data_IF_820328918845
#
_entry.id   IF_820328918845
#
_cell.length_a   1.000
_cell.length_b   1.000
_cell.length_c   1.000
_cell.angle_alpha   90.00
_cell.angle_beta   90.00
_cell.angle_gamma   90.00
#
_symmetry.space_group_name_H-M   'P 1'
#
loop_
_entity.id
_entity.type
_entity.pdbx_description
1 polymer ?
#
# COMPACT_ATOMS: atom_id res chain seq x y z
N UNK A 1 -4.56 2.55 5.39
CA UNK A 1 -4.41 3.58 6.41
C UNK A 1 -4.25 3.13 7.46
N UNK A 2 -2.63 3.45 8.34
CA UNK A 2 -2.27 2.61 9.31
C UNK A 2 -2.83 3.92 10.67
N UNK A 3 -2.64 3.02 11.95
CA UNK A 3 -2.91 4.12 12.73
C UNK A 3 -2.05 4.94 13.01
N UNK A 4 -0.47 5.04 12.88
CA UNK A 4 0.74 5.39 12.22
C UNK A 4 0.42 6.75 11.25
N UNK A 5 0.34 6.66 10.23
CA UNK A 5 -0.61 7.68 9.16
C UNK A 5 -1.19 8.67 9.79
N UNK A 6 -2.46 8.41 11.01
CA UNK A 6 -3.48 9.14 11.19
C UNK A 6 -2.59 10.15 12.49
N UNK A 7 -1.59 9.48 13.18
CA UNK A 7 -1.17 9.59 14.15
C UNK A 7 0.05 11.32 13.92
N UNK A 8 0.93 10.59 12.55
CA UNK A 8 1.47 11.91 11.70
C UNK A 8 1.11 13.43 11.72
N UNK A 9 -0.48 12.63 11.20
CA UNK A 9 -1.44 14.14 10.51
C UNK A 9 -1.83 14.97 11.46
N UNK A 10 -2.25 14.17 12.56
CA UNK A 10 -3.05 14.72 13.90
C UNK A 10 -1.80 15.64 14.34
N UNK A 11 -0.80 15.31 14.68
CA UNK A 11 0.84 15.84 14.88
C UNK A 11 0.91 17.19 14.43
N UNK A 12 0.95 17.23 13.13
CA UNK A 12 1.08 18.52 12.00
C UNK A 12 0.05 19.10 12.22
N UNK A 13 -1.20 18.97 12.82
CA UNK A 13 -2.10 19.89 12.73
C UNK A 13 -1.97 20.38 14.63
N UNK A 14 -1.57 19.66 15.31
CA UNK A 14 -1.00 20.30 16.56
C UNK A 14 0.10 21.04 16.23
N UNK A 15 1.16 21.24 15.72
CA UNK A 15 1.86 21.73 15.19
C UNK A 15 1.75 23.10 14.63
N UNK A 16 0.48 23.00 14.23
CA UNK A 16 0.29 24.43 12.90
C UNK A 16 -1.05 25.18 13.97
N UNK A 17 -1.84 24.55 14.96
CA UNK A 17 -2.71 25.06 15.60
C UNK A 17 -2.34 25.24 17.07
N UNK A 18 -1.32 24.74 18.14
CA UNK A 18 -1.50 24.22 19.19
C UNK A 18 -1.62 23.39 19.53
N UNK A 19 -1.35 22.78 20.92
CA UNK A 19 -2.10 21.54 21.39
C UNK A 19 -3.68 22.07 22.49
N UNK A 20 -4.56 22.46 21.73
CA UNK A 20 -5.43 23.16 22.60
C UNK A 20 -6.51 21.86 22.71
N UNK A 21 -7.69 22.27 23.71
CA UNK A 21 -8.72 21.50 23.74
C UNK A 21 -9.58 21.20 22.53
N UNK A 22 -10.41 20.22 22.28
CA UNK A 22 -11.16 20.08 21.01
C UNK A 22 -12.65 21.07 20.95
N UNK A 23 -12.50 21.31 22.04
CA UNK A 23 -13.29 22.63 21.71
C UNK A 23 -13.59 23.86 21.78
N UNK A 24 -11.92 24.04 21.66
CA UNK A 24 -10.92 25.28 21.33
C UNK A 24 -10.67 25.46 19.98
N UNK A 25 -10.98 24.46 19.13
CA UNK A 25 -10.84 24.18 17.84
C UNK A 25 -11.97 24.77 16.55
N UNK A 26 -12.04 25.52 15.73
CA UNK A 26 -13.00 26.29 15.49
C UNK A 26 -13.10 25.60 13.85
N UNK A 27 -14.10 25.91 12.99
CA UNK A 27 -13.82 25.81 11.77
C UNK A 27 -12.86 27.04 10.53
N UNK A 28 -12.77 28.03 11.19
CA UNK A 28 -11.66 28.98 10.93
C UNK A 28 -10.62 28.42 10.50
N UNK A 29 -9.40 27.69 12.07
CA UNK A 29 -8.38 26.72 11.76
C UNK A 29 -8.80 25.70 11.12
N UNK A 30 -9.36 25.11 10.78
CA UNK A 30 -9.43 23.73 10.55
C UNK A 30 -9.18 24.10 8.54
N UNK A 31 -10.10 25.18 8.24
CA UNK A 31 -9.99 25.64 6.98
C UNK A 31 -8.62 26.20 6.42
N UNK A 32 -8.24 27.29 7.51
CA UNK A 32 -6.88 27.83 7.11
C UNK A 32 -5.83 26.96 7.43
N UNK A 33 -5.54 25.56 8.27
CA UNK A 33 -4.79 24.47 7.97
C UNK A 33 -4.85 23.64 7.25
N UNK A 34 -5.98 23.87 6.44
CA UNK A 34 -5.74 22.60 4.84
C UNK A 34 -5.85 23.92 3.97
N UNK A 35 -6.19 24.77 3.48
CA UNK A 35 -5.49 25.92 2.61
C UNK A 35 -4.11 25.99 3.12
N UNK A 36 -3.56 26.56 4.27
CA UNK A 36 -1.87 26.38 3.64
C UNK A 36 -1.37 24.97 3.56
N UNK A 37 -1.46 23.42 3.86
CA UNK A 37 -1.17 22.80 3.14
C UNK A 37 -1.37 22.58 1.61
N UNK A 38 -2.58 22.90 1.14
CA UNK A 38 -2.83 22.92 -0.13
C UNK A 38 -1.97 23.34 -1.05
N UNK A 39 -0.91 24.37 -0.60
CA UNK A 39 -0.07 25.35 -1.56
C UNK A 39 1.31 23.99 -2.17
N UNK A 40 1.18 22.80 -0.78
CA UNK A 40 2.62 22.40 -1.07
C UNK A 40 2.44 20.92 -1.20
N UNK A 41 1.11 20.86 -1.23
CA UNK A 41 1.19 19.07 -1.63
C UNK A 41 -0.15 18.32 -2.13
N UNK A 42 -0.32 17.54 -3.07
CA UNK A 42 -1.32 16.99 -3.55
C UNK A 42 -2.85 17.33 -2.83
N UNK A 43 -4.00 17.39 -3.91
CA UNK A 43 -5.21 17.31 -3.67
C UNK A 43 -5.34 16.64 -2.40
N UNK A 44 -5.05 15.22 -3.04
CA UNK A 44 -5.53 13.56 -2.19
C UNK A 44 -4.29 13.63 -1.00
N UNK A 45 -3.75 13.61 -0.72
CA UNK A 45 -2.25 14.39 0.61
C UNK A 45 -3.30 15.11 1.49
N UNK A 46 -4.13 16.44 0.68
CA UNK A 46 -4.77 17.23 1.52
C UNK A 46 -5.85 17.03 2.13
N UNK A 47 -6.69 16.32 1.29
CA UNK A 47 -8.00 15.36 1.46
C UNK A 47 -7.70 14.35 2.56
N UNK A 48 -6.61 13.66 2.72
CA UNK A 48 -6.50 12.46 3.52
C UNK A 48 -5.97 13.35 5.05
N UNK A 49 -5.63 14.13 5.27
CA UNK A 49 -5.29 14.96 6.33
C UNK A 49 -6.88 15.68 6.93
N UNK A 50 -8.07 15.77 6.11
CA UNK A 50 -9.40 16.47 6.54
C UNK A 50 -9.91 15.12 7.03
N UNK A 51 -9.82 14.21 6.04
CA UNK A 51 -10.76 12.64 6.52
C UNK A 51 -10.10 12.19 7.97
N UNK A 52 -9.00 12.58 7.88
CA UNK A 52 -7.73 11.93 9.78
C UNK A 52 -8.38 13.03 10.30
N UNK A 53 -9.00 14.44 10.25
CA UNK A 53 -9.42 15.29 11.11
C UNK A 53 -10.43 15.21 11.96
N UNK A 54 -11.08 15.18 10.60
CA UNK A 54 -12.67 14.74 10.76
C UNK A 54 -13.05 13.21 11.29
N UNK A 55 -12.56 12.14 11.41
CA UNK A 55 -12.44 11.09 11.79
C UNK A 55 -11.80 11.80 13.58
N UNK A 56 -11.04 12.50 13.77
CA UNK A 56 -10.72 12.47 15.35
C UNK A 56 -12.30 13.15 16.08
N UNK A 57 -12.78 14.07 15.73
CA UNK A 57 -13.75 14.95 15.87
C UNK A 57 -14.62 14.05 16.08
N UNK A 58 -15.47 13.23 15.15
CA UNK A 58 -16.03 12.17 14.95
C UNK A 58 -16.26 11.08 16.27
N UNK A 59 -15.05 10.46 16.58
CA UNK A 59 -14.73 9.76 17.18
C UNK A 59 -15.09 10.43 18.92
N UNK A 60 -14.45 11.72 18.99
CA UNK A 60 -14.88 12.59 20.46
C UNK A 60 -16.12 12.54 20.70
N UNK A 61 -16.90 12.79 19.29
CA UNK A 61 -18.54 13.35 19.39
C UNK A 61 -19.31 11.86 19.44
N UNK A 62 -18.77 10.95 19.06
CA UNK A 62 -19.70 9.47 19.57
C UNK A 62 -19.31 9.23 20.75
N UNK A 63 -18.10 9.89 21.44
CA UNK A 63 -17.61 9.54 23.20
C UNK A 63 -18.36 10.52 24.00
N UNK A 64 -18.89 11.16 23.71
CA UNK A 64 -19.79 12.52 24.29
C UNK A 64 -18.35 13.19 24.70
N UNK A 65 -17.20 13.34 24.52
CA UNK A 65 -16.03 14.60 25.17
C UNK A 65 -15.82 15.39 23.68
N UNK A 66 -17.17 15.92 22.96
CA UNK A 66 -16.85 16.97 21.85
C UNK A 66 -18.81 17.06 21.61
N UNK A 67 -19.40 18.16 22.16
CA UNK A 67 -20.58 19.06 21.95
C UNK A 67 -20.80 19.08 20.62
N UNK A 68 -19.93 19.85 19.80
CA UNK A 68 -20.05 20.48 19.11
C UNK A 68 -20.21 20.20 17.49
N UNK A 69 -20.67 21.31 16.26
CA UNK A 69 -20.24 20.38 14.84
C UNK A 69 -19.00 20.16 14.71
N UNK A 70 -18.42 19.27 13.81
CA UNK A 70 -17.08 19.07 13.58
C UNK A 70 -16.71 19.97 12.98
N UNK A 71 -15.51 20.17 13.01
CA UNK A 71 -14.83 21.62 12.28
C UNK A 71 -14.42 20.91 10.71
N UNK A 72 -14.05 20.13 10.39
CA UNK A 72 -13.47 19.45 9.63
C UNK A 72 -15.10 19.03 8.71
N UNK A 73 -15.85 18.92 8.51
CA UNK A 73 -17.31 18.76 7.85
C UNK A 73 -17.16 19.72 6.73
N UNK A 74 -17.36 18.51 5.89
CA UNK A 74 -17.20 19.20 4.46
C UNK A 74 -15.96 19.94 3.14
N UNK A 75 -14.82 20.14 4.48
CA UNK A 75 -13.79 20.79 4.20
C UNK A 75 -13.22 19.79 2.85
N UNK A 76 -12.96 18.56 2.88
CA UNK A 76 -12.66 17.70 1.46
C UNK A 76 -12.89 18.74 0.17
N UNK A 77 -12.10 18.65 -0.60
CA UNK A 77 -11.60 19.25 -2.15
C UNK A 77 -12.18 17.99 -3.04
N UNK A 78 -13.21 18.17 -4.11
CA UNK A 78 -13.27 17.52 -4.88
C UNK A 78 -12.05 17.22 -6.05
N UNK A 79 -11.34 16.13 -6.35
CA UNK A 79 -10.05 16.04 -7.28
C UNK A 79 -10.99 16.35 -8.81
N UNK A 80 -10.06 17.07 -9.63
CA UNK A 80 -10.45 17.29 -10.69
C UNK A 80 -10.20 15.93 -11.84
N UNK A 81 -10.51 15.83 -12.82
CA UNK A 81 -10.31 14.57 -13.45
C UNK A 81 -9.14 14.23 -13.62
N UNK A 82 -8.18 14.79 -13.90
CA UNK A 82 -6.62 14.75 -14.25
C UNK A 82 -5.82 14.50 -13.03
N UNK A 83 -6.98 14.99 -11.69
CA UNK A 83 -5.77 14.64 -10.21
C UNK A 83 -6.36 13.10 -9.95
N UNK A 84 -7.58 12.68 -10.51
CA UNK A 84 -8.29 10.83 -9.84
C UNK A 84 -7.50 9.91 -10.94
N UNK A 85 -7.17 10.94 -12.06
CA UNK A 85 -6.79 10.28 -13.32
C UNK A 85 -4.82 9.74 -13.36
N UNK A 86 -4.63 10.57 -12.08
CA UNK A 86 -2.95 10.40 -12.14
C UNK A 86 -2.68 9.03 -12.19
N UNK A 87 -2.71 8.68 -13.23
CA UNK A 87 -2.45 6.79 -13.91
C UNK A 87 -1.24 7.19 -13.92
N UNK A 88 -0.55 5.63 -13.28
CA UNK A 88 0.93 5.13 -13.26
C UNK A 88 0.75 5.05 -14.84
N UNK A 89 2.03 5.08 -15.60
CA UNK A 89 2.55 4.92 -16.58
C UNK A 89 2.83 3.42 -16.97
N UNK A 90 2.15 2.44 -17.46
CA UNK A 90 2.52 1.66 -17.39
C UNK A 90 4.09 1.55 -18.54
N UNK A 91 5.00 0.29 -17.93
CA UNK A 91 6.12 0.14 -18.98
C UNK A 91 6.23 -0.04 -20.19
N UNK A 92 6.24 -0.29 -21.09
CA UNK A 92 6.37 -0.68 -22.63
C UNK A 92 7.17 -1.87 -22.43
N UNK A 93 6.78 -3.07 -23.21
CA UNK A 93 7.55 -4.49 -23.44
C UNK A 93 8.96 -4.28 -23.32
N UNK A 94 9.76 -3.40 -24.69
CA UNK A 94 10.40 -2.83 -24.62
C UNK A 94 11.67 -2.05 -23.49
N UNK A 95 11.02 -0.80 -22.14
CA UNK A 95 11.54 -0.90 -21.59
C UNK A 95 11.47 -2.15 -20.32
N UNK A 96 10.71 -2.29 -19.82
CA UNK A 96 10.94 -3.67 -19.41
C UNK A 96 12.48 -4.51 -19.67
N UNK A 97 11.93 -4.65 -21.06
CA UNK A 97 13.33 -5.64 -21.30
C UNK A 97 14.62 -5.20 -21.25
N UNK A 98 14.50 -3.74 -21.07
CA UNK A 98 15.76 -3.23 -21.26
C UNK A 98 15.90 -3.11 -19.51
N UNK A 99 15.35 -2.75 -18.47
CA UNK A 99 15.08 -2.89 -16.96
C UNK A 99 15.67 -4.39 -16.89
N UNK A 100 14.79 -5.16 -17.34
CA UNK A 100 15.30 -6.78 -16.76
C UNK A 100 16.72 -7.28 -17.86
N UNK A 101 17.03 -6.58 -18.78
CA UNK A 101 18.32 -7.16 -18.91
C UNK A 101 19.47 -7.47 -18.21
N UNK A 102 19.98 -6.60 -17.51
CA UNK A 102 21.05 -6.57 -17.17
C UNK A 102 20.49 -7.07 -15.31
N UNK A 103 19.19 -7.43 -15.20
CA UNK A 103 19.19 -8.53 -13.77
C UNK A 103 20.14 -9.79 -13.98
N UNK A 104 21.36 -8.92 -13.64
CA UNK A 104 22.54 -10.64 -13.29
C UNK A 104 22.13 -11.14 -11.81
N UNK A 105 20.77 -11.92 -11.79
CA UNK A 105 20.67 -12.85 -11.12
C UNK A 105 21.96 -13.33 -9.80
N UNK A 106 22.10 -12.39 -9.02
CA UNK A 106 23.29 -12.84 -8.49
C UNK A 106 23.20 -14.35 -7.97
N UNK A 107 24.49 -14.96 -7.66
CA UNK A 107 24.53 -16.41 -6.80
C UNK A 107 23.69 -16.27 -5.97
N UNK A 108 22.36 -17.48 -5.75
CA UNK A 108 21.63 -17.12 -4.28
C UNK A 108 22.45 -16.99 -3.14
N UNK A 109 22.53 -15.72 -2.84
CA UNK A 109 22.83 -15.49 -1.04
C UNK A 109 21.55 -15.57 -0.13
N UNK A 110 21.95 -15.59 1.14
CA UNK A 110 20.50 -15.20 1.75
C UNK A 110 20.41 -13.43 2.37
N UNK A 111 20.63 -12.94 1.38
CA UNK A 111 20.78 -11.25 1.85
C UNK A 111 19.62 -10.74 1.25
N UNK A 112 19.23 -9.12 1.34
CA UNK A 112 18.66 -8.12 0.95
C UNK A 112 18.67 -8.12 -0.30
N UNK A 113 20.42 -7.99 -1.10
CA UNK A 113 20.33 -7.82 -2.00
C UNK A 113 19.90 -8.75 -3.66
N UNK A 114 20.29 -10.01 -3.24
CA UNK A 114 19.70 -11.20 -3.98
C UNK A 114 18.40 -11.23 -3.81
N UNK A 115 17.99 -10.91 -2.77
CA UNK A 115 16.88 -11.30 -2.47
C UNK A 115 15.36 -10.13 -3.24
N UNK A 116 16.27 -9.06 -3.17
CA UNK A 116 15.44 -7.64 -4.24
C UNK A 116 15.63 -7.97 -5.78
N UNK A 117 16.59 -8.84 -6.36
CA UNK A 117 17.07 -8.72 -7.69
C UNK A 117 15.64 -9.81 -8.26
N UNK A 118 15.44 -10.80 -7.13
CA UNK A 118 14.08 -12.01 -7.30
C UNK A 118 13.02 -11.39 -7.52
N UNK A 119 12.93 -9.99 -6.43
CA UNK A 119 11.25 -9.81 -6.36
C UNK A 119 11.21 -8.72 -7.73
N UNK A 120 12.42 -8.39 -8.27
CA UNK A 120 12.39 -7.26 -9.25
C UNK A 120 11.84 -8.16 -10.57
N UNK A 121 12.51 -9.58 -10.42
CA UNK A 121 12.30 -10.43 -11.65
C UNK A 121 10.58 -10.82 -11.61
N UNK A 122 10.37 -11.67 -10.49
CA UNK A 122 8.64 -12.00 -9.93
C UNK A 122 7.92 -11.12 -10.09
N UNK A 123 7.98 -9.91 -9.97
CA UNK A 123 6.82 -9.05 -9.87
C UNK A 123 6.50 -9.14 -11.23
N UNK A 124 6.54 -8.59 -12.33
CA UNK A 124 6.45 -8.87 -13.77
C UNK A 124 5.34 -9.71 -13.97
N UNK A 125 5.94 -11.39 -13.39
CA UNK A 125 5.27 -12.61 -13.88
C UNK A 125 3.92 -13.02 -13.21
N UNK A 126 4.19 -12.10 -12.03
CA UNK A 126 3.35 -12.77 -10.73
C UNK A 126 2.13 -11.94 -10.05
N UNK A 127 2.31 -10.72 -10.38
CA UNK A 127 1.64 -9.53 -10.26
C UNK A 127 0.88 -9.31 -8.81
N UNK A 128 2.22 -9.63 -7.51
CA UNK A 128 2.13 -9.52 -6.37
C UNK A 128 2.48 -8.30 -6.07
N UNK A 129 1.77 -7.76 -4.72
CA UNK A 129 2.36 -6.52 -4.13
C UNK A 129 3.57 -6.69 -3.84
N UNK A 130 4.17 -5.73 -3.84
CA UNK A 130 5.85 -5.60 -3.26
C UNK A 130 5.64 -6.29 -1.70
N UNK A 131 4.94 -6.01 -1.15
CA UNK A 131 4.65 -6.32 0.60
C UNK A 131 4.51 -7.95 1.02
N UNK A 132 3.46 -8.72 -0.41
CA UNK A 132 3.14 -9.66 -0.39
C UNK A 132 4.48 -10.69 -0.74
N UNK A 133 5.14 -10.03 -2.11
CA UNK A 133 6.48 -10.18 -2.41
C UNK A 133 7.56 -10.61 -1.34
N UNK A 134 8.16 -9.85 -0.17
CA UNK A 134 8.97 -9.49 0.63
C UNK A 134 8.37 -10.25 1.97
N UNK A 135 7.25 -10.37 2.27
CA UNK A 135 6.75 -11.24 3.17
C UNK A 135 6.98 -12.89 3.22
N UNK A 136 7.52 -13.12 1.67
CA UNK A 136 7.13 -14.71 1.07
C UNK A 136 8.61 -15.30 1.94
N UNK A 137 8.43 -16.62 2.30
CA UNK A 137 9.50 -17.60 2.51
C UNK A 137 9.39 -18.93 1.71
N UNK A 138 10.50 -19.80 1.93
CA UNK A 138 10.29 -21.16 0.91
C UNK A 138 9.44 -21.95 1.10
N UNK A 139 8.40 -21.81 2.01
CA UNK A 139 7.39 -22.75 2.35
C UNK A 139 6.19 -22.20 2.16
N UNK A 140 6.08 -21.26 0.90
CA UNK A 140 5.05 -20.39 0.01
C UNK A 140 5.31 -20.67 -1.41
N UNK A 141 6.36 -21.74 -1.57
CA UNK A 141 6.96 -22.07 -2.86
C UNK A 141 6.83 -23.43 -2.73
N UNK A 142 5.35 -24.20 -3.49
CA UNK A 142 5.36 -25.52 -3.57
C UNK A 142 4.60 -26.00 -4.75
N UNK A 143 4.63 -27.13 -5.32
CA UNK A 143 3.88 -27.83 -5.99
C UNK A 143 2.32 -28.10 -5.98
N UNK A 144 1.35 -27.62 -6.75
CA UNK A 144 -0.14 -28.10 -6.31
C UNK A 144 -0.53 -28.97 -7.50
N UNK A 145 -1.65 -29.40 -7.36
CA UNK A 145 -1.80 -30.25 -8.29
C UNK A 145 -3.33 -29.30 -9.41
N UNK A 146 -2.65 -29.71 -10.42
CA UNK A 146 -3.46 -28.18 -11.45
C UNK A 146 -4.15 -28.95 -12.23
N UNK A 147 -4.61 -30.01 -12.48
CA UNK A 147 -5.69 -31.03 -12.90
C UNK A 147 -6.82 -31.60 -11.87
N UNK A 148 -7.57 -31.52 -12.38
CA UNK A 148 -8.77 -32.69 -12.07
C UNK A 148 -8.31 -34.08 -11.53
N UNK A 149 -7.79 -34.60 -12.54
CA UNK A 149 -7.64 -35.92 -12.76
C UNK A 149 -6.46 -36.43 -11.84
N UNK A 150 -5.55 -35.15 -10.36
CA UNK A 150 -4.40 -35.56 -9.71
C UNK A 150 -3.13 -35.70 -10.02
N UNK A 151 -3.37 -35.54 -11.70
CA UNK A 151 -1.28 -36.23 -12.43
C UNK A 151 -1.04 -35.16 -12.26
N UNK A 152 -1.40 -34.04 -12.88
CA UNK A 152 -0.61 -32.57 -13.41
C UNK A 152 0.08 -31.85 -12.04
N UNK A 153 1.30 -31.46 -11.58
CA UNK A 153 2.02 -30.73 -10.87
C UNK A 153 2.47 -29.41 -11.21
N UNK A 154 1.68 -28.54 -10.71
CA UNK A 154 2.88 -27.28 -10.86
C UNK A 154 3.20 -26.35 -9.50
N UNK A 155 4.48 -25.97 -10.00
CA UNK A 155 4.67 -24.87 -9.04
C UNK A 155 3.63 -23.47 -8.57
N UNK A 156 3.60 -23.39 -7.54
CA UNK A 156 2.82 -21.94 -7.15
C UNK A 156 3.55 -20.93 -6.05
N UNK A 157 3.10 -19.90 -6.10
CA UNK A 157 3.42 -18.85 -4.88
C UNK A 157 2.00 -18.99 -4.27
N UNK A 158 2.24 -19.22 -3.19
CA UNK A 158 0.77 -19.44 -1.91
C UNK A 158 0.95 -17.78 -1.18
N UNK A 159 0.18 -16.99 -1.84
CA UNK A 159 -0.52 -16.18 -1.00
C UNK A 159 -1.48 -15.98 0.33
N UNK A 160 -0.94 -16.19 1.63
CA UNK A 160 -1.87 -16.65 2.80
C UNK A 160 -1.77 -15.73 3.69
N UNK A 161 -2.65 -15.71 4.86
CA UNK A 161 -2.78 -15.00 5.99
C UNK A 161 -2.78 -15.55 7.23
N UNK A 162 -1.82 -16.12 7.21
CA UNK A 162 -0.93 -17.46 8.16
C UNK A 162 0.40 -16.90 8.93
N UNK A 163 0.58 -17.25 10.53
CA UNK A 163 1.15 -16.59 11.09
C UNK A 163 1.67 -15.45 11.17
N UNK A 164 2.83 -14.27 10.49
CA UNK A 164 3.01 -12.91 11.05
C UNK A 164 2.79 -12.44 10.38
N UNK A 165 1.85 -12.65 8.93
CA UNK A 165 1.93 -12.06 8.02
C UNK A 165 0.04 -11.81 7.67
N UNK A 166 -0.09 -10.47 7.47
CA UNK A 166 -1.86 -10.02 7.68
C UNK A 166 -1.92 -9.12 6.18
N UNK A 167 -2.51 -9.73 5.41
CA UNK A 167 -3.54 -9.35 4.06
C UNK A 167 -4.46 -8.42 4.69
N UNK A 168 -4.70 -7.99 3.69
CA UNK A 168 -5.48 -6.46 3.78
C UNK A 168 -7.08 -7.27 3.92
N UNK A 169 -7.33 -8.00 3.06
CA UNK A 169 -9.11 -8.82 3.07
C UNK A 169 -8.66 -9.83 2.77
N UNK A 170 -9.52 -11.19 2.68
CA UNK A 170 -9.42 -12.34 2.78
C UNK A 170 -9.30 -12.86 1.43
N UNK A 171 -10.07 -11.61 0.20
CA UNK A 171 -9.98 -12.10 -0.95
C UNK A 171 -8.82 -12.35 -1.64
N UNK A 172 -7.71 -11.39 -0.98
CA UNK A 172 -6.08 -11.31 -1.58
C UNK A 172 -5.37 -12.47 -1.00
N UNK A 173 -6.00 -13.99 -0.79
CA UNK A 173 -5.56 -14.93 0.04
C UNK A 173 -5.69 -15.81 -1.78
N UNK A 174 -4.72 -16.13 -2.12
CA UNK A 174 -4.71 -16.79 -3.44
C UNK A 174 -3.22 -17.55 -4.01
N UNK A 175 -3.58 -18.50 -4.64
CA UNK A 175 -2.22 -19.28 -5.37
C UNK A 175 -1.83 -18.82 -6.98
N UNK A 176 -0.51 -18.52 -7.07
CA UNK A 176 0.03 -17.84 -8.08
C UNK A 176 0.69 -18.73 -9.41
N UNK A 177 0.51 -19.33 -10.15
CA UNK A 177 1.24 -20.08 -11.10
C UNK A 177 2.38 -20.04 -11.57
N UNK A 178 3.66 -20.71 -11.03
CA UNK A 178 5.29 -19.46 -11.12
C UNK A 178 5.40 -19.85 -12.83
N UNK A 179 5.76 -18.94 -13.77
CA UNK A 179 5.81 -18.73 -14.73
C UNK A 179 6.88 -19.79 -15.04
N UNK A 180 6.68 -20.38 -15.88
CA UNK A 180 7.95 -20.89 -17.01
C UNK A 180 9.21 -20.45 -17.31
N UNK A 181 9.31 -18.82 -17.12
CA UNK A 181 10.76 -17.80 -17.68
C UNK A 181 11.74 -18.13 -16.36
N UNK A 182 10.16 -18.05 -14.91
CA UNK A 182 11.39 -18.36 -13.71
C UNK A 182 11.85 -18.99 -13.61
N UNK A 183 11.17 -20.09 -13.82
CA UNK A 183 11.92 -21.64 -13.90
C UNK A 183 13.17 -21.65 -14.72
N UNK A 184 13.14 -21.45 -15.58
CA UNK A 184 14.58 -21.27 -16.65
C UNK A 184 15.35 -20.79 -16.29
N UNK A 185 15.41 -19.30 -15.63
CA UNK A 185 16.44 -18.44 -15.49
C UNK A 185 16.87 -19.22 -13.95
N UNK A 186 16.14 -20.42 -13.31
CA UNK A 186 16.95 -20.61 -11.95
C UNK A 186 16.16 -20.35 -10.48
N UNK A 187 14.96 -20.25 -10.92
CA UNK A 187 14.19 -19.19 -8.89
C UNK A 187 13.98 -20.90 -7.97
N UNK A 188 13.86 -21.99 -8.88
CA UNK A 188 13.68 -22.97 -8.59
C UNK A 188 15.06 -23.75 -7.88
N UNK A 189 16.20 -23.57 -8.24
CA UNK A 189 17.55 -24.42 -7.92
C UNK A 189 18.31 -23.94 -6.77
#
# INVERSE_FOLDING_TARGET
MTAEGHRVRARRFIEAVGDIPLASVTRAMASDFLTKLGGDVATRTRNNYAVTMWSVFKSAKLRGRFGDDNPFEGLRRQLTDGEKDSKYDPFKLAELSTLLADARLMKPAHSVQSALQWAAVIGPYAGMRIEELAAMDAGDVYQEIADDAGKEKIWVFDVHNRGNRALKNRASIRKIPIHSELVRIGFLQ
#
